data_IF_993278615926
#
_entry.id   IF_993278615926
#
_cell.length_a   1.000
_cell.length_b   1.000
_cell.length_c   1.000
_cell.angle_alpha   90.00
_cell.angle_beta   90.00
_cell.angle_gamma   90.00
#
_symmetry.space_group_name_H-M   'P 1'
#
loop_
_entity.id
_entity.type
_entity.pdbx_description
1 polymer ?
#
# COMPACT_ATOMS: atom_id res chain seq x y z
N UNK A 1 6.67 -21.14 -4.20
CA UNK A 1 5.82 -20.46 -3.37
C UNK A 1 6.82 -20.77 -1.65
N UNK A 2 6.32 -20.01 -0.75
CA UNK A 2 6.61 -20.14 0.69
C UNK A 2 6.02 -21.12 1.19
N UNK A 3 6.74 -21.64 1.96
CA UNK A 3 5.85 -22.35 3.41
C UNK A 3 5.30 -21.54 4.31
N UNK A 4 4.35 -22.26 4.87
CA UNK A 4 3.56 -21.46 5.96
C UNK A 4 4.77 -20.79 7.14
N UNK A 5 6.16 -21.94 7.45
CA UNK A 5 6.93 -21.37 7.90
C UNK A 5 8.16 -20.09 7.46
N UNK A 6 7.82 -20.56 6.12
CA UNK A 6 8.85 -19.48 5.84
C UNK A 6 8.03 -18.12 5.30
N UNK A 7 6.64 -18.03 5.42
CA UNK A 7 5.57 -16.97 5.52
C UNK A 7 5.71 -16.32 6.91
N UNK A 8 5.94 -16.89 7.94
CA UNK A 8 5.81 -16.53 9.37
C UNK A 8 7.18 -15.28 9.62
N UNK A 9 8.95 -15.08 8.62
CA UNK A 9 8.92 -14.23 8.74
C UNK A 9 8.99 -13.16 8.17
N UNK A 10 7.76 -13.23 7.87
CA UNK A 10 7.39 -11.71 6.70
C UNK A 10 6.50 -11.31 8.40
N UNK A 11 6.59 -11.44 9.09
CA UNK A 11 5.37 -11.04 10.29
C UNK A 11 5.98 -9.41 10.23
N UNK A 12 5.66 -8.21 10.79
CA UNK A 12 5.65 -7.03 11.03
C UNK A 12 6.09 -6.43 9.17
N UNK A 13 6.27 -6.62 8.22
CA UNK A 13 6.34 -6.44 7.21
C UNK A 13 5.47 -6.49 6.72
N UNK A 14 5.61 -5.13 5.46
CA UNK A 14 4.26 -4.67 4.58
C UNK A 14 3.69 -6.28 3.80
N UNK A 15 4.58 -7.12 3.57
CA UNK A 15 3.78 -8.16 3.02
C UNK A 15 3.36 -8.81 3.96
N UNK A 16 2.93 -9.31 5.17
CA UNK A 16 2.47 -9.64 6.10
C UNK A 16 0.60 -9.91 5.83
N UNK A 17 0.87 -8.70 5.75
CA UNK A 17 -0.99 -8.31 5.35
C UNK A 17 -1.28 -8.70 3.44
N UNK A 18 -0.31 -8.34 2.74
CA UNK A 18 -0.90 -8.79 1.72
C UNK A 18 -0.72 -9.98 1.22
N UNK A 19 0.20 -10.97 1.68
CA UNK A 19 0.76 -11.93 1.31
C UNK A 19 -1.06 -13.23 1.92
N UNK A 20 -1.19 -13.12 3.04
CA UNK A 20 -2.36 -13.34 3.97
C UNK A 20 -4.19 -13.08 3.04
N UNK A 21 -3.45 -11.74 2.54
CA UNK A 21 -4.85 -11.09 1.77
C UNK A 21 -4.92 -12.38 0.39
N UNK A 22 -3.98 -11.98 -0.55
CA UNK A 22 -3.58 -12.90 -1.60
C UNK A 22 -4.04 -14.19 -1.46
N UNK A 23 -3.08 -15.63 -0.42
CA UNK A 23 -3.90 -16.61 -0.35
C UNK A 23 -5.32 -16.71 0.20
N UNK A 24 -5.80 -15.91 0.46
CA UNK A 24 -7.26 -15.48 0.81
C UNK A 24 -8.21 -15.63 -0.29
N UNK A 25 -7.96 -14.75 -1.37
CA UNK A 25 -8.02 -14.87 -2.70
C UNK A 25 -8.20 -15.80 -3.21
N UNK A 26 -6.91 -16.09 -3.56
CA UNK A 26 -6.46 -17.39 -4.40
C UNK A 26 -7.35 -18.72 -3.81
N UNK A 27 -7.79 -18.76 -2.53
CA UNK A 27 -8.38 -20.09 -2.18
C UNK A 27 -9.84 -19.98 -2.40
N UNK A 28 -10.41 -18.46 -2.26
CA UNK A 28 -11.84 -18.29 -2.42
C UNK A 28 -12.07 -18.16 -4.33
N UNK A 29 -10.81 -18.28 -4.91
CA UNK A 29 -11.25 -18.09 -6.45
C UNK A 29 -11.01 -19.55 -6.98
N UNK A 30 -10.50 -20.45 -5.96
CA UNK A 30 -10.34 -21.69 -6.84
C UNK A 30 -11.81 -22.44 -6.34
N UNK A 31 -12.36 -22.38 -5.08
CA UNK A 31 -13.53 -22.89 -4.53
C UNK A 31 -14.51 -22.55 -5.67
N UNK A 32 -14.79 -20.92 -5.92
CA UNK A 32 -15.78 -20.29 -6.90
C UNK A 32 -15.44 -20.70 -8.58
N UNK A 33 -14.84 -21.22 -8.59
CA UNK A 33 -14.07 -21.79 -10.25
C UNK A 33 -15.15 -23.20 -10.36
N UNK A 34 -14.16 -23.90 -9.12
CA UNK A 34 -15.05 -25.66 -8.57
C UNK A 34 -16.18 -25.53 -8.92
N UNK A 35 -17.12 -24.78 -7.81
CA UNK A 35 -18.82 -24.63 -8.23
C UNK A 35 -18.93 -24.43 -9.64
N UNK A 36 -18.19 -23.39 -9.67
CA UNK A 36 -18.97 -22.61 -11.21
C UNK A 36 -18.87 -24.07 -12.43
N UNK A 37 -18.01 -24.67 -12.73
CA UNK A 37 -17.59 -26.13 -13.06
C UNK A 37 -18.38 -27.22 -13.10
N UNK A 38 -18.86 -27.57 -11.75
CA UNK A 38 -19.61 -28.56 -11.32
C UNK A 38 -20.93 -28.88 -12.83
N UNK A 39 -21.75 -27.80 -13.86
CA UNK A 39 -22.34 -28.22 -14.33
C UNK A 39 -21.49 -28.99 -15.65
N UNK A 40 -20.31 -28.48 -16.12
CA UNK A 40 -19.16 -28.83 -16.70
C UNK A 40 -18.39 -30.34 -16.68
N UNK A 41 -19.13 -31.34 -17.27
CA UNK A 41 -18.31 -32.87 -17.25
C UNK A 41 -16.95 -32.83 -17.32
N UNK A 42 -16.23 -31.95 -17.98
CA UNK A 42 -14.74 -32.31 -18.49
C UNK A 42 -14.29 -31.63 -17.35
N UNK A 43 -14.23 -30.00 -16.59
CA UNK A 43 -13.84 -29.29 -15.95
C UNK A 43 -14.30 -30.20 -14.43
N UNK A 44 -15.30 -30.85 -14.23
CA UNK A 44 -15.86 -31.18 -13.17
C UNK A 44 -14.94 -32.79 -12.70
N UNK A 45 -14.70 -33.26 -14.04
CA UNK A 45 -14.19 -34.22 -13.46
C UNK A 45 -12.04 -33.61 -12.94
N UNK A 46 -11.74 -32.78 -14.26
CA UNK A 46 -10.17 -32.05 -13.70
C UNK A 46 -10.50 -31.63 -12.29
N UNK A 47 -11.37 -30.50 -12.06
CA UNK A 47 -11.39 -30.03 -10.65
C UNK A 47 -11.63 -30.42 -9.52
N UNK A 48 -12.39 -31.27 -9.04
CA UNK A 48 -13.53 -31.41 -8.16
C UNK A 48 -13.45 -33.11 -8.33
N UNK A 49 -13.19 -33.83 -9.16
CA UNK A 49 -12.97 -35.46 -9.03
C UNK A 49 -11.07 -36.06 -9.02
N UNK A 50 -10.58 -34.97 -9.60
CA UNK A 50 -9.21 -35.14 -9.61
C UNK A 50 -8.73 -34.80 -8.19
N UNK A 51 -8.34 -35.59 -7.10
CA UNK A 51 -7.46 -35.15 -6.17
C UNK A 51 -6.03 -34.31 -6.19
N UNK A 52 -5.60 -34.74 -7.37
CA UNK A 52 -3.75 -34.37 -7.66
C UNK A 52 -4.01 -32.61 -8.00
N UNK A 53 -5.38 -31.97 -8.29
CA UNK A 53 -5.77 -30.81 -8.47
C UNK A 53 -5.92 -30.24 -7.08
N UNK A 54 -4.66 -29.19 -6.47
CA UNK A 54 -4.96 -28.45 -5.29
C UNK A 54 -5.02 -27.16 -5.43
N UNK A 55 -5.18 -26.63 -4.39
CA UNK A 55 -5.51 -25.21 -4.53
C UNK A 55 -3.36 -24.77 -4.35
N UNK A 56 -2.83 -25.27 -4.21
CA UNK A 56 -1.37 -25.00 -4.32
C UNK A 56 -1.23 -25.06 -5.61
N UNK A 57 -1.64 -25.82 -6.56
CA UNK A 57 -1.62 -25.68 -8.38
C UNK A 57 -2.49 -24.08 -8.64
N UNK A 58 -2.95 -24.05 -8.02
CA UNK A 58 -4.07 -22.43 -8.63
C UNK A 58 -2.98 -21.14 -8.04
N UNK A 59 -2.14 -21.56 -6.69
CA UNK A 59 -1.51 -20.87 -6.12
C UNK A 59 -0.10 -20.99 -7.39
N UNK A 60 0.10 -21.61 -7.73
CA UNK A 60 1.17 -21.76 -8.98
C UNK A 60 0.90 -21.53 -9.87
N UNK A 61 0.18 -21.71 -10.65
CA UNK A 61 -0.55 -20.93 -11.58
C UNK A 61 -0.55 -19.29 -11.67
N UNK A 62 -1.58 -18.92 -10.59
CA UNK A 62 -1.29 -17.30 -10.32
C UNK A 62 0.09 -16.83 -10.50
N UNK A 63 1.06 -17.43 -9.77
CA UNK A 63 2.50 -16.77 -9.49
C UNK A 63 3.05 -17.12 -10.61
N UNK A 64 2.96 -17.94 -11.57
CA UNK A 64 3.35 -18.32 -12.81
C UNK A 64 2.91 -17.22 -13.76
N UNK A 65 1.63 -16.89 -13.51
CA UNK A 65 1.15 -15.74 -14.71
C UNK A 65 1.67 -13.91 -14.29
N UNK A 66 1.86 -14.22 -12.86
CA UNK A 66 2.47 -12.72 -12.45
C UNK A 66 3.73 -12.39 -12.57
N UNK A 67 4.94 -13.32 -12.56
CA UNK A 67 6.13 -13.29 -12.85
C UNK A 67 6.18 -13.27 -14.12
N UNK A 68 5.35 -13.62 -15.15
CA UNK A 68 6.35 -14.18 -16.61
C UNK A 68 4.80 -13.45 -17.33
N UNK A 69 3.60 -13.05 -17.57
CA UNK A 69 2.94 -12.03 -18.20
C UNK A 69 3.43 -10.42 -18.20
N UNK A 70 3.55 -10.23 -19.78
CA UNK A 70 4.13 -9.19 -20.22
C UNK A 70 2.64 -8.23 -20.62
N UNK A 71 2.94 -6.80 -20.20
CA UNK A 71 1.68 -6.08 -20.87
C UNK A 71 2.22 -5.57 -22.09
N UNK A 72 1.70 -5.90 -22.90
CA UNK A 72 1.66 -5.68 -24.62
C UNK A 72 1.06 -4.51 -25.05
N UNK A 73 0.83 -3.65 -26.23
CA UNK A 73 0.81 -2.22 -26.40
C UNK A 73 -1.02 -2.58 -27.14
N UNK A 74 -0.76 -3.99 -27.61
CA UNK A 74 -2.04 -4.60 -28.63
C UNK A 74 -3.06 -5.52 -27.82
N UNK A 75 -1.88 -6.92 -27.65
CA UNK A 75 -1.99 -7.95 -26.92
C UNK A 75 -3.19 -7.82 -25.83
N UNK A 76 -2.28 -7.39 -24.94
CA UNK A 76 -2.64 -6.95 -23.43
C UNK A 76 -2.06 -8.03 -22.15
N UNK A 77 -2.14 -8.32 -21.48
CA UNK A 77 -1.76 -9.34 -20.59
C UNK A 77 -1.09 -10.55 -20.85
N UNK A 78 -0.07 -11.09 -21.85
CA UNK A 78 0.36 -11.97 -22.23
C UNK A 78 1.16 -12.81 -21.94
N UNK A 79 1.90 -14.27 -22.00
CA UNK A 79 3.07 -14.90 -21.62
C UNK A 79 3.45 -14.98 -22.81
N UNK A 80 4.63 -14.50 -23.20
CA UNK A 80 5.52 -14.65 -24.37
C UNK A 80 6.40 -15.59 -23.91
N UNK A 81 6.56 -16.71 -24.91
CA UNK A 81 7.33 -18.08 -24.60
C UNK A 81 8.91 -17.36 -25.22
N UNK A 82 9.64 -17.53 -24.53
CA UNK A 82 11.00 -17.69 -24.80
C UNK A 82 11.73 -16.06 -23.95
N UNK A 83 11.22 -15.11 -24.53
CA UNK A 83 10.86 -13.82 -23.60
C UNK A 83 10.85 -13.67 -22.44
N UNK A 84 9.86 -14.66 -21.79
CA UNK A 84 9.79 -14.87 -20.23
C UNK A 84 11.00 -15.70 -19.91
N UNK A 85 11.69 -15.85 -20.40
CA UNK A 85 13.03 -16.33 -19.47
C UNK A 85 13.96 -15.15 -19.39
N UNK A 86 14.38 -14.04 -19.79
CA UNK A 86 14.92 -13.00 -19.81
C UNK A 86 14.45 -12.34 -18.30
N UNK A 87 15.70 -12.67 -17.88
CA UNK A 87 15.73 -11.46 -16.38
C UNK A 87 15.88 -10.21 -16.06
N UNK A 88 15.14 -9.80 -14.98
CA UNK A 88 15.59 -8.76 -14.68
C UNK A 88 17.06 -8.12 -14.61
N UNK A 89 17.15 -6.58 -15.01
CA UNK A 89 18.55 -5.91 -14.32
C UNK A 89 18.17 -4.03 -14.64
N UNK A 90 18.68 -3.55 -13.64
CA UNK A 90 18.66 -2.12 -13.92
C UNK A 90 19.22 -2.32 -14.75
N UNK A 91 20.13 -2.62 -15.38
CA UNK A 91 21.14 -2.45 -16.53
C UNK A 91 20.99 -3.21 -17.66
N UNK A 92 19.90 -3.19 -18.10
CA UNK A 92 19.16 -4.29 -18.95
C UNK A 92 19.65 -3.60 -19.72
N UNK A 93 20.26 -4.92 -21.25
CA UNK A 93 20.64 -4.81 -22.98
C UNK A 93 19.81 -4.57 -23.54
N UNK A 94 18.52 -5.06 -23.64
CA UNK A 94 17.43 -5.43 -24.25
C UNK A 94 16.50 -5.04 -23.99
N UNK A 95 15.52 -4.41 -24.67
CA UNK A 95 13.63 -4.13 -24.27
C UNK A 95 13.27 -5.58 -25.18
N UNK A 96 11.61 -5.51 -25.59
CA UNK A 96 10.72 -6.29 -26.08
C UNK A 96 9.88 -5.01 -26.49
N UNK A 97 9.38 -5.61 -27.88
CA UNK A 97 7.93 -4.36 -28.93
C UNK A 97 7.30 -5.64 -29.69
N UNK A 98 6.37 -5.07 -29.27
CA UNK A 98 4.65 -5.75 -30.52
C UNK A 98 4.92 -4.69 -31.45
N UNK A 99 5.08 -5.86 -32.84
CA UNK A 99 5.44 -4.95 -34.08
C UNK A 99 4.02 -5.22 -34.90
N UNK A 100 4.03 -4.67 -36.06
CA UNK A 100 3.14 -4.32 -36.69
C UNK A 100 2.36 -5.54 -37.26
N UNK A 101 2.90 -6.83 -37.04
CA UNK A 101 2.38 -7.92 -37.47
C UNK A 101 2.03 -9.41 -36.35
N UNK A 102 1.84 -8.45 -34.99
CA UNK A 102 1.63 -8.77 -33.96
C UNK A 102 2.48 -10.03 -33.40
N UNK A 103 4.26 -9.44 -33.52
CA UNK A 103 4.87 -10.58 -33.47
C UNK A 103 5.69 -9.67 -31.41
N UNK A 104 6.10 -10.39 -31.08
CA UNK A 104 6.66 -9.72 -29.61
C UNK A 104 8.22 -10.62 -30.28
N UNK A 105 9.26 -9.10 -30.37
CA UNK A 105 10.53 -9.78 -30.46
C UNK A 105 11.29 -8.93 -29.63
N UNK A 106 12.22 -9.32 -29.04
CA UNK A 106 13.56 -8.94 -28.36
C UNK A 106 14.58 -8.61 -29.41
N UNK A 107 14.85 -7.08 -29.00
CA UNK A 107 15.77 -5.97 -29.18
C UNK A 107 16.71 -5.71 -28.31
N UNK A 108 18.16 -5.50 -28.98
CA UNK A 108 19.49 -5.16 -28.34
C UNK A 108 18.87 -3.50 -28.02
N UNK A 109 19.30 -2.72 -26.80
CA UNK A 109 19.19 -1.47 -26.80
C UNK A 109 20.48 -0.74 -27.98
N UNK A 110 20.22 0.41 -28.39
CA UNK A 110 21.39 0.90 -29.12
C UNK A 110 22.77 1.12 -28.37
N UNK A 111 23.69 1.06 -29.44
CA UNK A 111 24.68 0.76 -28.89
C UNK A 111 25.12 -0.02 -27.95
N UNK A 112 24.23 -0.97 -27.89
CA UNK A 112 25.03 -2.32 -26.66
C UNK A 112 25.42 -3.63 -27.75
N UNK A 113 26.47 -4.18 -27.72
CA UNK A 113 27.25 -5.45 -27.94
C UNK A 113 27.22 -6.23 -26.89
N UNK A 114 26.44 -7.29 -27.07
CA UNK A 114 26.55 -8.57 -26.01
C UNK A 114 28.20 -9.46 -26.48
N UNK A 115 28.81 -9.96 -25.52
CA UNK A 115 29.32 -10.80 -25.95
C UNK A 115 29.11 -12.23 -25.57
N UNK A 116 29.42 -13.09 -26.31
CA UNK A 116 28.94 -14.67 -26.43
C UNK A 116 29.17 -15.11 -24.82
N UNK A 117 28.25 -15.80 -24.23
CA UNK A 117 27.95 -16.29 -23.13
C UNK A 117 27.98 -15.08 -22.15
N UNK A 118 27.46 -13.73 -22.26
CA UNK A 118 26.92 -13.04 -21.34
C UNK A 118 25.39 -12.91 -21.64
N UNK A 119 24.93 -12.65 -20.32
CA UNK A 119 23.50 -12.80 -20.41
C UNK A 119 22.47 -11.64 -21.17
N UNK A 120 21.09 -12.23 -21.67
CA UNK A 120 20.38 -11.09 -21.84
C UNK A 120 19.41 -10.40 -21.59
N UNK A 121 19.17 -9.60 -21.03
CA UNK A 121 18.36 -9.02 -19.84
C UNK A 121 17.81 -7.98 -20.24
N UNK A 122 16.45 -7.75 -19.57
CA UNK A 122 15.51 -6.59 -19.92
C UNK A 122 14.86 -5.89 -18.52
N UNK A 123 14.21 -4.87 -18.35
CA UNK A 123 14.00 -4.30 -17.47
C UNK A 123 12.32 -4.74 -17.42
N UNK A 124 11.61 -5.16 -16.05
CA UNK A 124 10.22 -5.66 -15.28
C UNK A 124 9.48 -4.60 -15.42
N UNK A 125 9.70 -3.45 -15.27
CA UNK A 125 9.13 -2.06 -15.21
C UNK A 125 9.78 -1.03 -14.05
N UNK A 126 9.95 -0.13 -14.32
CA UNK A 126 10.27 1.25 -13.56
C UNK A 126 9.74 1.40 -11.95
N UNK A 127 10.36 2.04 -11.16
CA UNK A 127 9.71 2.41 -9.69
C UNK A 127 8.64 1.11 -9.11
N UNK A 128 9.13 -0.10 -9.14
CA UNK A 128 8.72 -1.03 -8.46
C UNK A 128 9.37 -1.00 -6.98
N UNK A 129 8.65 -1.47 -5.86
CA UNK A 129 8.83 -1.31 -4.56
C UNK A 129 9.54 -2.95 -4.12
N UNK A 130 10.41 -2.73 -3.52
CA UNK A 130 11.17 -3.81 -2.54
C UNK A 130 9.67 -4.99 -2.38
N UNK A 131 8.76 -4.42 -1.81
CA UNK A 131 7.72 -5.25 -1.65
C UNK A 131 7.44 -6.25 -2.97
N UNK A 132 7.44 -5.06 -3.66
CA UNK A 132 6.41 -5.50 -5.25
C UNK A 132 6.92 -6.57 -6.01
N UNK A 133 8.31 -6.44 -5.85
CA UNK A 133 9.64 -7.14 -6.41
C UNK A 133 9.48 -8.62 -5.70
N UNK A 134 9.68 -8.72 -4.64
CA UNK A 134 9.54 -10.12 -4.10
C UNK A 134 8.06 -10.52 -3.93
N UNK A 135 7.14 -9.76 -4.12
CA UNK A 135 5.80 -10.15 -4.33
C UNK A 135 5.66 -11.01 -5.16
N UNK A 136 5.91 -10.11 -6.31
CA UNK A 136 5.65 -10.68 -7.81
C UNK A 136 6.69 -11.63 -8.37
N UNK A 137 7.77 -11.55 -8.16
CA UNK A 137 9.00 -12.31 -8.95
C UNK A 137 9.67 -12.82 -8.04
N UNK A 138 9.79 -12.75 -6.79
CA UNK A 138 10.59 -13.83 -6.05
C UNK A 138 12.04 -13.18 -5.04
N UNK A 139 12.14 -12.09 -5.82
CA UNK A 139 13.26 -11.25 -5.55
C UNK A 139 13.63 -10.11 -5.37
N UNK A 140 14.37 -9.15 -4.61
CA UNK A 140 14.37 -7.64 -4.65
C UNK A 140 15.95 -7.20 -5.11
N UNK A 141 15.55 -6.43 -6.28
CA UNK A 141 17.13 -5.90 -6.93
C UNK A 141 17.22 -4.55 -5.91
N UNK A 142 18.27 -4.97 -5.09
CA UNK A 142 18.93 -3.45 -4.35
C UNK A 142 19.05 -2.54 -5.17
N UNK A 143 19.24 -2.82 -6.79
CA UNK A 143 20.00 -1.54 -7.50
C UNK A 143 18.68 -0.67 -8.16
N UNK A 144 17.47 -1.15 -8.56
CA UNK A 144 16.70 -1.01 -9.43
C UNK A 144 15.39 -0.50 -8.17
N UNK A 145 15.12 -0.79 -7.13
CA UNK A 145 14.11 -0.62 -6.44
C UNK A 145 14.04 0.53 -6.40
N UNK A 146 12.53 1.41 -6.27
CA UNK A 146 12.63 2.19 -5.11
C UNK A 146 12.34 2.20 -3.90
N UNK A 147 12.86 2.36 -3.09
CA UNK A 147 12.76 1.92 -1.26
C UNK A 147 11.20 2.71 -1.27
N UNK A 148 9.92 2.18 -1.27
CA UNK A 148 8.75 2.74 -1.21
C UNK A 148 7.85 1.91 -0.21
N UNK A 149 7.27 2.45 0.57
CA UNK A 149 6.45 1.55 1.40
C UNK A 149 4.98 2.32 1.59
N UNK A 150 4.04 0.68 1.19
CA UNK A 150 2.51 1.95 0.96
C UNK A 150 1.90 0.52 2.15
N UNK A 151 1.23 1.60 3.00
CA UNK A 151 0.67 0.54 4.66
C UNK A 151 -0.63 0.68 4.67
N UNK A 152 -1.36 0.34 4.82
CA UNK A 152 -3.08 0.83 5.41
C UNK A 152 -3.11 1.40 6.56
N UNK A 153 -3.88 2.47 6.27
CA UNK A 153 -4.46 3.37 7.26
C UNK A 153 -5.23 2.80 8.43
N UNK A 154 -4.69 3.09 9.60
CA UNK A 154 -5.82 2.38 11.04
C UNK A 154 -6.44 3.66 11.22
N UNK A 155 -7.71 3.23 10.77
CA UNK A 155 -8.94 3.92 10.99
C UNK A 155 -9.31 4.36 12.34
N UNK A 156 -9.67 5.79 13.18
CA UNK A 156 -10.26 5.81 14.04
C UNK A 156 -11.64 5.36 14.44
N UNK A 157 -12.35 4.32 15.13
CA UNK A 157 -13.14 3.53 15.39
C UNK A 157 -14.03 4.77 15.97
N UNK A 158 -13.84 5.62 16.53
CA UNK A 158 -14.44 6.86 17.43
C UNK A 158 -15.11 7.75 16.80
N UNK A 159 -14.65 7.85 15.41
CA UNK A 159 -15.09 8.63 14.33
C UNK A 159 -16.30 8.87 13.53
N UNK A 160 -17.46 9.53 14.17
CA UNK A 160 -18.90 9.47 13.95
C UNK A 160 -19.41 9.55 12.46
N UNK A 161 -18.16 10.04 11.43
CA UNK A 161 -18.39 10.29 10.23
C UNK A 161 -17.52 9.66 9.21
N UNK A 162 -17.29 8.33 9.74
CA UNK A 162 -16.07 7.64 8.77
C UNK A 162 -16.64 6.72 7.75
N UNK A 163 -17.70 6.20 8.41
CA UNK A 163 -18.44 5.75 7.19
C UNK A 163 -18.80 6.91 5.67
N UNK A 164 -19.24 8.17 6.07
CA UNK A 164 -19.53 8.91 4.87
C UNK A 164 -17.97 9.09 4.39
N UNK A 165 -16.60 9.49 5.18
CA UNK A 165 -15.59 9.66 4.58
C UNK A 165 -15.31 8.44 4.05
N UNK A 166 -15.07 7.30 4.30
CA UNK A 166 -14.90 6.46 3.39
C UNK A 166 -15.47 6.30 2.01
N UNK A 167 -17.09 6.09 2.08
CA UNK A 167 -17.91 6.24 0.74
C UNK A 167 -17.32 7.62 -0.23
N UNK A 168 -17.17 8.54 0.59
CA UNK A 168 -16.76 9.39 -0.72
C UNK A 168 -15.49 9.62 -0.72
N UNK A 169 -14.60 9.31 -0.43
CA UNK A 169 -13.08 8.86 -0.93
C UNK A 169 -13.10 7.64 -1.67
N UNK A 170 -14.02 6.73 -1.90
CA UNK A 170 -14.19 5.85 -2.81
C UNK A 170 -12.96 5.03 -2.79
N UNK A 171 -12.33 4.74 -2.19
CA UNK A 171 -10.79 3.81 -2.31
C UNK A 171 -10.16 3.13 -0.81
N UNK A 172 -9.88 2.39 -0.60
CA UNK A 172 -8.68 2.22 0.66
C UNK A 172 -7.92 3.10 0.88
N UNK A 173 -7.88 3.72 2.07
CA UNK A 173 -7.02 4.24 2.87
C UNK A 173 -5.92 4.44 2.67
N UNK A 174 -4.79 4.51 2.30
CA UNK A 174 -2.99 4.10 2.24
C UNK A 174 -2.35 5.73 2.55
N UNK A 175 -1.41 4.94 3.35
CA UNK A 175 0.08 5.63 3.82
C UNK A 175 1.06 5.04 2.78
N UNK A 176 1.75 5.98 2.00
CA UNK A 176 2.26 5.89 0.87
C UNK A 176 3.67 6.32 1.25
N UNK A 177 4.89 6.25 1.61
CA UNK A 177 6.29 6.19 1.95
C UNK A 177 6.98 6.01 0.41
N UNK A 178 7.56 6.57 -0.19
CA UNK A 178 8.58 7.03 -0.79
C UNK A 178 9.85 7.52 -0.83
N UNK A 179 10.49 7.90 -1.83
CA UNK A 179 12.02 8.25 -1.36
C UNK A 179 11.66 9.37 -2.55
N UNK A 180 12.43 10.49 -2.34
CA UNK A 180 13.00 11.72 -3.58
C UNK A 180 14.58 11.03 -4.14
N UNK A 181 14.75 12.08 -5.33
CA UNK A 181 15.90 12.06 -6.07
C UNK A 181 17.00 11.63 -5.17
N UNK A 182 16.92 12.58 -4.18
CA UNK A 182 18.15 12.73 -2.66
C UNK A 182 18.13 11.68 -1.81
N UNK A 183 17.19 10.69 -1.94
CA UNK A 183 16.88 9.63 -0.99
C UNK A 183 16.20 9.96 0.17
N UNK A 184 15.58 11.15 0.31
CA UNK A 184 15.07 11.46 1.36
C UNK A 184 13.69 10.85 1.11
N UNK A 185 12.91 10.32 2.66
CA UNK A 185 11.89 9.78 2.59
C UNK A 185 10.66 10.93 2.75
N UNK A 186 9.42 10.81 1.77
CA UNK A 186 8.12 11.67 1.34
C UNK A 186 7.17 10.54 1.78
N UNK A 187 6.34 11.59 2.31
CA UNK A 187 4.60 10.90 2.77
C UNK A 187 3.95 10.96 1.71
N UNK A 188 2.90 10.33 1.68
CA UNK A 188 1.81 11.03 0.94
C UNK A 188 0.02 10.18 1.90
N UNK A 189 -0.73 10.51 2.86
CA UNK A 189 -1.89 9.97 3.38
C UNK A 189 -2.83 11.28 3.09
N UNK A 190 -3.69 11.00 1.71
CA UNK A 190 -4.76 12.14 1.67
C UNK A 190 -5.54 11.88 2.55
N UNK A 191 -6.42 10.98 2.59
CA UNK A 191 -7.16 10.43 3.48
C UNK A 191 -7.35 11.18 4.81
N UNK A 192 -5.87 11.12 5.57
CA UNK A 192 -5.52 11.67 6.62
C UNK A 192 -5.99 13.06 6.69
N UNK A 193 -5.96 13.55 6.43
CA UNK A 193 -6.73 15.39 6.29
C UNK A 193 -8.27 15.08 6.29
N UNK A 194 -9.15 14.02 5.72
CA UNK A 194 -10.29 14.03 5.92
C UNK A 194 -10.39 13.38 7.25
N UNK A 195 -9.66 12.68 7.36
CA UNK A 195 -9.90 11.89 8.63
C UNK A 195 -9.96 12.52 10.00
N UNK A 196 -9.29 13.60 10.03
CA UNK A 196 -8.84 14.48 11.00
C UNK A 196 -9.72 15.81 11.37
N UNK A 197 -10.92 16.03 10.34
CA UNK A 197 -11.67 17.12 10.59
C UNK A 197 -13.28 16.45 10.93
N UNK A 198 -13.87 17.01 11.63
CA UNK A 198 -15.05 17.11 12.05
C UNK A 198 -16.17 18.05 11.83
N UNK A 199 -16.92 18.29 12.39
CA UNK A 199 -18.13 19.08 12.04
C UNK A 199 -18.14 20.19 12.27
N UNK A 200 -17.51 20.48 13.79
CA UNK A 200 -16.99 21.42 13.91
C UNK A 200 -15.78 22.45 13.30
N UNK A 201 -15.47 21.74 12.73
CA UNK A 201 -14.51 22.49 11.64
C UNK A 201 -14.89 22.68 10.25
N UNK A 202 -16.19 22.66 9.92
CA UNK A 202 -16.74 22.85 8.98
C UNK A 202 -16.85 21.45 7.78
N UNK A 203 -16.51 21.19 8.19
CA UNK A 203 -16.69 19.32 7.20
C UNK A 203 -18.21 19.29 7.31
N UNK A 204 -19.00 18.67 6.59
CA UNK A 204 -20.54 18.35 6.74
C UNK A 204 -20.64 17.19 5.40
N UNK A 205 -21.84 16.71 5.43
CA UNK A 205 -22.40 15.59 4.83
C UNK A 205 -23.59 15.77 5.06
N UNK A 206 -24.11 15.58 3.37
CA UNK A 206 -25.97 15.88 3.72
C UNK A 206 -26.00 15.20 1.51
N UNK A 207 -27.17 14.09 1.81
CA UNK A 207 -28.18 13.21 1.50
C UNK A 207 -28.82 14.41 0.45
N UNK A 208 -28.51 14.23 -0.96
CA UNK A 208 -29.41 15.37 -1.71
C UNK A 208 -30.08 14.41 -2.91
N UNK A 209 -31.21 14.57 -3.12
CA UNK A 209 -31.85 13.73 -4.32
C UNK A 209 -31.51 14.65 -5.51
N UNK A 210 -31.28 13.98 -6.81
CA UNK A 210 -30.82 14.18 -7.96
C UNK A 210 -32.28 14.97 -8.77
N UNK A 211 -32.23 15.26 -9.71
CA UNK A 211 -33.27 15.90 -10.79
C UNK A 211 -33.62 13.92 -11.01
N UNK A 212 -33.54 12.87 -11.65
CA UNK A 212 -34.28 11.67 -11.77
C UNK A 212 -34.29 10.89 -10.68
N UNK A 213 -34.33 11.54 -9.45
CA UNK A 213 -35.01 11.00 -8.05
C UNK A 213 -33.53 9.90 -7.28
N UNK A 214 -32.77 9.75 -7.61
CA UNK A 214 -31.43 8.93 -6.78
C UNK A 214 -30.84 10.06 -5.77
N UNK A 215 -30.51 9.30 -5.15
CA UNK A 215 -29.72 9.93 -3.56
C UNK A 215 -28.51 9.87 -3.95
N UNK A 216 -27.55 10.85 -3.38
CA UNK A 216 -26.29 11.09 -3.20
C UNK A 216 -26.17 11.44 -2.14
N UNK A 217 -24.63 10.89 -1.32
CA UNK A 217 -24.71 11.66 -0.28
C UNK A 217 -23.20 12.80 -1.06
N UNK A 218 -23.19 13.93 -0.44
CA UNK A 218 -22.64 14.72 -0.91
C UNK A 218 -21.72 15.14 0.69
N UNK A 219 -20.57 15.42 0.24
CA UNK A 219 -19.57 16.43 0.81
C UNK A 219 -19.12 17.82 0.49
N UNK A 220 -19.33 18.49 2.04
CA UNK A 220 -19.13 19.96 2.18
C UNK A 220 -18.02 20.29 3.06
N UNK A 221 -17.41 21.27 2.25
CA UNK A 221 -16.11 22.09 2.81
C UNK A 221 -16.53 23.43 3.52
N UNK A 222 -17.23 24.10 4.09
CA UNK A 222 -17.49 25.26 5.17
C UNK A 222 -18.34 26.17 3.84
N UNK A 223 -19.50 24.74 3.89
CA UNK A 223 -20.61 25.58 2.85
C UNK A 223 -20.31 25.28 1.52
N UNK A 224 -19.39 25.13 0.79
CA UNK A 224 -18.93 24.42 -0.13
C UNK A 224 -19.06 22.96 -0.55
N UNK A 225 -19.48 22.79 -1.76
CA UNK A 225 -19.62 20.93 -2.58
C UNK A 225 -18.15 20.66 -2.59
N UNK A 226 -17.61 20.09 -2.16
CA UNK A 226 -15.97 19.20 -2.58
C UNK A 226 -16.55 17.68 -2.92
N UNK A 227 -17.77 17.19 -3.22
CA UNK A 227 -17.74 15.74 -3.20
C UNK A 227 -16.96 15.15 -4.37
N UNK A 228 -16.25 15.80 -5.44
CA UNK A 228 -15.71 15.06 -6.52
C UNK A 228 -13.58 15.18 -5.96
N UNK A 229 -13.42 15.92 -4.94
CA UNK A 229 -12.12 15.77 -4.45
C UNK A 229 -11.99 15.68 -3.33
N UNK A 230 -12.09 14.46 -2.72
CA UNK A 230 -12.34 14.02 -1.40
C UNK A 230 -10.45 13.85 -0.76
N UNK A 231 -9.40 13.66 -2.15
CA UNK A 231 -8.39 13.33 -1.89
C UNK A 231 -6.96 14.92 -1.71
N UNK A 232 -8.10 16.16 -1.71
CA UNK A 232 -7.33 17.46 -1.82
C UNK A 232 -7.49 18.34 -0.84
N UNK A 233 -7.74 17.60 0.26
CA UNK A 233 -8.32 17.79 1.99
C UNK A 233 -7.01 18.98 2.06
N UNK A 234 -5.70 18.65 2.35
CA UNK A 234 -4.49 19.39 2.19
C UNK A 234 -4.57 20.50 1.54
N UNK A 235 -5.32 20.76 0.34
CA UNK A 235 -4.95 22.41 -0.38
C UNK A 235 -6.66 23.24 0.41
N UNK A 236 -7.71 22.40 0.76
CA UNK A 236 -8.77 22.74 0.70
C UNK A 236 -8.80 23.49 2.29
N UNK A 237 -7.71 23.17 2.77
CA UNK A 237 -7.54 23.96 4.48
C UNK A 237 -6.80 24.98 4.34
N UNK A 238 -6.03 24.84 3.20
CA UNK A 238 -5.39 26.08 3.19
C UNK A 238 -5.23 27.45 3.65
N UNK A 239 -6.86 28.40 3.41
CA UNK A 239 -6.99 29.35 3.72
C UNK A 239 -8.03 29.47 5.63
N UNK A 240 -7.89 28.44 6.19
CA UNK A 240 -8.85 27.74 7.24
C UNK A 240 -7.84 28.25 8.01
N UNK A 241 -8.50 29.45 9.78
CA UNK A 241 -7.71 29.55 10.38
C UNK A 241 -6.95 28.78 11.21
N UNK A 242 -7.18 27.52 11.38
CA UNK A 242 -6.99 26.26 12.35
C UNK A 242 -5.75 25.39 11.56
N UNK A 243 -5.65 25.86 10.15
CA UNK A 243 -5.12 24.93 8.94
C UNK A 243 -3.73 24.49 10.25
N UNK A 244 -2.50 25.07 10.75
CA UNK A 244 -1.30 24.41 11.55
C UNK A 244 -2.00 23.43 12.54
N UNK A 245 -3.17 23.88 13.17
CA UNK A 245 -3.54 22.46 14.08
C UNK A 245 -4.29 21.25 13.29
N UNK A 246 -4.83 21.27 12.06
CA UNK A 246 -5.15 20.04 11.35
C UNK A 246 -3.89 19.54 10.85
N UNK A 247 -2.84 19.87 10.21
CA UNK A 247 -1.71 19.53 9.87
C UNK A 247 -0.90 19.04 10.87
N UNK A 248 -1.26 19.27 12.09
CA UNK A 248 -0.53 18.80 13.53
C UNK A 248 -1.30 17.31 13.90
N UNK A 249 -2.35 17.68 13.41
CA UNK A 249 -3.18 16.33 13.68
C UNK A 249 -3.03 14.80 12.62
N UNK A 250 -2.63 15.36 11.40
CA UNK A 250 -2.41 14.92 10.80
C UNK A 250 -1.11 13.94 10.87
N UNK A 251 0.53 15.07 10.98
CA UNK A 251 1.45 14.17 11.27
C UNK A 251 1.31 13.92 12.37
N UNK A 252 1.01 13.90 13.58
CA UNK A 252 0.96 13.12 14.74
C UNK A 252 0.05 11.68 14.36
N UNK A 253 -0.73 11.46 14.13
CA UNK A 253 -1.11 10.23 13.39
C UNK A 253 -0.32 9.33 12.52
N UNK A 254 0.56 10.12 11.80
CA UNK A 254 0.77 9.56 11.06
C UNK A 254 2.37 8.58 11.71
N UNK A 255 3.00 9.80 12.38
CA UNK A 255 4.03 9.23 13.63
C UNK A 255 3.76 7.89 13.84
N UNK A 256 2.32 8.01 14.63
CA UNK A 256 2.57 6.77 15.94
C UNK A 256 2.13 5.95 15.15
N UNK A 257 1.58 6.02 13.83
CA UNK A 257 1.43 4.90 12.97
C UNK A 257 2.60 3.90 12.58
N UNK A 258 3.78 4.84 11.95
CA UNK A 258 5.08 4.29 11.55
C UNK A 258 5.57 4.01 12.63
N UNK A 259 5.29 4.62 13.98
CA UNK A 259 6.13 4.42 15.15
C UNK A 259 5.72 2.79 15.42
N UNK A 260 4.19 2.14 15.56
CA UNK A 260 3.55 1.23 15.47
C UNK A 260 4.16 0.22 14.87
N UNK A 261 4.26 0.86 13.32
CA UNK A 261 4.76 -0.34 12.21
C UNK A 261 6.22 -0.47 12.42
N UNK A 262 7.06 0.35 12.59
CA UNK A 262 8.68 -0.18 13.12
C UNK A 262 9.00 -1.19 14.40
N UNK A 263 7.75 -0.58 15.65
CA UNK A 263 7.87 -1.47 16.69
C UNK A 263 7.30 -2.98 16.03
N UNK A 264 6.46 -3.63 15.23
CA UNK A 264 5.73 -4.48 14.72
C UNK A 264 7.01 -5.27 14.07
N UNK A 265 7.79 -4.20 13.36
CA UNK A 265 9.04 -5.07 12.40
C UNK A 265 9.98 -5.49 13.47
N UNK A 266 10.04 -4.73 14.61
CA UNK A 266 11.24 -5.39 15.42
C UNK A 266 10.67 -5.96 16.54
N UNK A 267 9.57 -6.23 16.58
CA UNK A 267 9.21 -7.79 17.67
C UNK A 267 9.65 -8.68 16.60
N UNK A 268 11.20 -9.45 17.41
CA UNK A 268 11.49 -10.72 16.84
C UNK A 268 10.55 -11.81 17.45
N UNK A 269 10.01 -12.32 16.46
CA UNK A 269 9.30 -13.78 17.55
C UNK A 269 10.41 -14.58 18.14
N UNK A 270 10.64 -14.04 19.37
CA UNK A 270 11.03 -15.41 20.36
C UNK A 270 9.85 -16.66 20.02
N UNK A 271 10.65 -17.76 20.04
CA UNK A 271 9.71 -19.06 19.84
C UNK A 271 9.03 -19.35 18.51
N UNK A 272 9.64 -19.73 17.67
CA UNK A 272 9.33 -21.17 17.07
C UNK A 272 9.76 -22.20 17.36
N UNK A 273 10.10 -22.79 18.29
CA UNK A 273 9.86 -24.60 18.47
C UNK A 273 9.63 -24.70 17.28
N UNK A 274 10.09 -25.28 16.19
CA UNK A 274 9.79 -26.54 15.20
C UNK A 274 11.10 -26.46 14.30
N UNK A 275 12.21 -26.80 13.92
CA UNK A 275 12.91 -26.88 12.60
C UNK A 275 12.39 -27.62 11.50
N UNK A 276 11.45 -26.49 11.19
CA UNK A 276 11.48 -27.24 9.42
C UNK A 276 12.33 -26.37 8.50
N UNK A 277 12.49 -26.73 7.67
CA UNK A 277 13.89 -26.54 6.92
C UNK A 277 13.30 -25.48 5.91
N UNK A 278 13.52 -24.19 6.41
CA UNK A 278 13.29 -22.66 5.94
C UNK A 278 14.72 -22.58 4.80
N UNK A 279 13.95 -22.39 3.57
CA UNK A 279 15.60 -22.18 2.71
C UNK A 279 16.09 -21.11 2.98
N UNK A 280 17.34 -20.83 2.74
CA UNK A 280 17.95 -19.60 2.85
C UNK A 280 17.92 -18.30 2.26
N UNK A 281 17.24 -18.47 0.32
CA UNK A 281 17.12 -17.90 -0.07
C UNK A 281 15.57 -17.15 0.57
N UNK A 282 14.72 -17.61 1.19
CA UNK A 282 13.58 -16.83 1.04
C UNK A 282 13.36 -16.42 2.84
N UNK A 283 14.38 -16.73 3.56
CA UNK A 283 15.03 -15.94 4.79
C UNK A 283 15.59 -15.00 4.80
N UNK A 284 16.54 -14.49 3.92
CA UNK A 284 17.99 -13.70 3.01
C UNK A 284 16.61 -12.52 2.73
N UNK A 285 15.46 -13.65 1.71
CA UNK A 285 14.78 -11.91 1.09
C UNK A 285 14.20 -11.20 2.33
N UNK A 286 13.24 -12.15 3.07
CA UNK A 286 12.64 -11.79 4.23
C UNK A 286 13.47 -10.38 5.10
N UNK A 287 14.87 -10.99 5.18
CA UNK A 287 15.80 -10.19 6.07
C UNK A 287 15.84 -8.88 5.19
N UNK A 288 16.08 -9.21 4.02
CA UNK A 288 16.63 -8.21 3.32
C UNK A 288 15.09 -6.67 3.52
N UNK A 289 14.06 -7.41 2.97
CA UNK A 289 12.92 -6.37 2.88
C UNK A 289 12.19 -6.00 4.23
N UNK A 290 12.91 -6.34 5.27
CA UNK A 290 12.71 -5.75 6.83
C UNK A 290 13.86 -4.49 7.12
N UNK A 291 15.15 -4.91 6.61
CA UNK A 291 16.32 -3.98 6.61
C UNK A 291 15.82 -2.78 5.83
N UNK A 292 15.20 -2.98 4.70
CA UNK A 292 14.99 -2.00 3.66
C UNK A 292 13.51 -1.36 4.60
N UNK A 293 12.77 -2.01 4.93
CA UNK A 293 11.47 -0.88 5.92
C UNK A 293 11.81 -0.31 6.85
N UNK A 294 12.49 -1.27 7.87
CA UNK A 294 13.04 -0.51 8.77
C UNK A 294 13.88 0.82 8.88
N UNK A 295 14.91 1.23 7.99
CA UNK A 295 15.50 2.16 7.37
C UNK A 295 14.64 3.11 6.66
N UNK A 296 13.98 2.84 6.01
CA UNK A 296 12.85 3.80 5.18
C UNK A 296 11.76 4.78 6.56
N UNK A 297 11.30 3.88 7.09
CA UNK A 297 10.45 3.96 8.46
C UNK A 297 11.26 4.97 9.44
N UNK A 298 12.67 4.12 9.97
CA UNK A 298 13.32 5.10 10.96
C UNK A 298 13.59 6.81 10.14
N UNK A 299 13.74 6.81 9.31
CA UNK A 299 14.41 8.32 8.43
C UNK A 299 12.90 9.21 8.48
N UNK A 300 11.78 8.50 8.12
CA UNK A 300 10.38 9.00 7.72
C UNK A 300 9.88 9.68 9.78
N UNK A 301 10.30 8.46 10.67
CA UNK A 301 10.06 9.33 11.84
C UNK A 301 10.72 10.53 12.17
N UNK A 302 12.57 10.60 11.68
CA UNK A 302 12.75 11.49 11.85
C UNK A 302 12.30 13.21 11.32
N UNK A 303 11.91 12.88 10.27
CA UNK A 303 11.03 14.16 9.15
C UNK A 303 9.46 14.75 9.46
N UNK A 304 8.94 13.32 9.77
CA UNK A 304 7.51 13.64 10.70
C UNK A 304 7.96 14.28 12.18
N UNK A 305 8.96 14.00 13.09
CA UNK A 305 9.32 14.50 14.67
C UNK A 305 10.05 16.22 14.01
N UNK A 306 10.53 16.16 12.61
CA UNK A 306 10.65 17.44 12.85
C UNK A 306 9.30 18.60 12.11
N UNK A 307 8.62 17.83 11.04
CA UNK A 307 7.74 18.68 10.68
C UNK A 307 6.45 19.06 12.34
N UNK A 308 6.29 18.12 12.87
CA UNK A 308 5.95 18.14 14.39
C UNK A 308 6.11 19.34 15.10
N UNK A 309 7.36 19.21 15.41
CA UNK A 309 8.04 20.48 16.35
C UNK A 309 8.47 21.48 16.02
N UNK A 310 8.26 21.80 14.31
CA UNK A 310 7.60 23.03 13.45
C UNK A 310 6.57 23.56 13.90
N UNK A 311 5.56 22.63 13.74
CA UNK A 311 4.09 23.03 13.85
C UNK A 311 3.98 23.65 15.10
N UNK A 312 4.39 22.82 15.99
CA UNK A 312 4.12 23.29 17.47
C UNK A 312 4.69 24.74 17.80
N UNK A 313 5.74 25.27 17.18
CA UNK A 313 6.26 26.73 17.57
C UNK A 313 5.10 27.78 16.83
N UNK A 314 3.94 27.22 15.97
CA UNK A 314 3.36 28.19 15.13
C UNK A 314 2.51 28.83 16.09
N UNK A 315 2.08 30.23 16.03
CA UNK A 315 1.62 30.92 17.04
C UNK A 315 0.25 30.47 17.18
N UNK A 316 -0.63 29.85 15.99
CA UNK A 316 -2.16 29.56 15.94
C UNK A 316 -1.94 27.85 16.82
N UNK A 317 -1.25 27.79 16.56
CA UNK A 317 -0.94 25.98 17.63
C UNK A 317 -0.72 26.63 19.38
N UNK A 318 -0.29 27.49 19.22
CA UNK A 318 0.13 28.39 20.50
C UNK A 318 -0.96 28.38 21.59
N UNK A 319 -1.72 29.34 20.38
CA UNK A 319 -2.60 29.92 20.65
C UNK A 319 -3.77 28.89 21.44
N UNK A 320 -4.27 27.95 20.54
CA UNK A 320 -5.13 26.97 20.57
C UNK A 320 -5.34 26.23 21.73
N UNK A 321 -3.84 25.78 22.62
CA UNK A 321 -3.56 25.02 23.38
C UNK A 321 -3.79 25.85 24.65
N UNK A 322 -3.45 27.26 24.55
CA UNK A 322 -3.69 28.34 26.17
C UNK A 322 -5.27 27.98 25.90
N UNK A 323 -6.00 28.66 25.20
CA UNK A 323 -7.72 28.46 25.16
C UNK A 323 -7.98 26.80 25.51
N UNK A 324 -7.60 25.88 25.28
CA UNK A 324 -8.23 24.75 25.69
C UNK A 324 -7.55 24.58 27.14
N UNK A 325 -6.37 25.28 27.78
CA UNK A 325 -6.09 24.72 28.97
C UNK A 325 -6.80 26.06 30.11
N UNK A 326 -7.18 26.75 29.40
CA UNK A 326 -8.09 27.57 30.06
C UNK A 326 -9.41 27.30 30.42
N UNK A 327 -10.17 26.75 29.17
CA UNK A 327 -11.39 26.40 29.03
C UNK A 327 -11.23 24.95 30.61
N UNK A 328 -10.53 23.99 30.29
CA UNK A 328 -10.21 23.20 31.43
C UNK A 328 -10.03 23.66 32.64
N UNK A 329 -9.35 24.75 32.98
CA UNK A 329 -9.12 25.68 34.03
C UNK A 329 -10.60 26.38 34.94
N UNK A 330 -11.61 26.31 34.03
CA UNK A 330 -12.71 27.22 34.33
C UNK A 330 -13.78 25.56 34.80
N UNK A 331 -13.77 24.73 34.08
CA UNK A 331 -14.68 23.83 33.73
C UNK A 331 -14.46 22.87 35.13
N UNK A 332 -12.83 22.65 35.50
CA UNK A 332 -12.52 22.28 36.85
C UNK A 332 -13.15 23.13 38.17
N UNK A 333 -13.53 24.59 37.79
CA UNK A 333 -13.80 25.15 39.21
C UNK A 333 -15.74 25.07 39.58
N UNK A 334 -16.00 25.05 38.55
CA UNK A 334 -17.51 25.22 38.68
C UNK A 334 -18.14 23.87 39.39
N UNK A 335 -17.13 23.03 39.83
CA UNK A 335 -17.47 21.35 40.14
C UNK A 335 -17.05 21.78 41.50
N UNK A 336 -16.79 22.94 42.23
CA UNK A 336 -16.33 22.18 43.31
C UNK A 336 -17.29 23.07 44.08
N UNK A 337 -18.84 23.86 43.78
CA UNK A 337 -19.41 24.84 44.49
C UNK A 337 -21.15 24.34 44.87
N UNK A 338 -20.83 23.04 44.60
CA UNK A 338 -22.12 21.78 44.93
C UNK A 338 -22.11 20.78 45.95
N UNK A 339 -21.81 21.12 47.16
CA UNK A 339 -21.78 20.16 48.05
C UNK A 339 -22.20 20.46 49.76
#
# INVERSE_FOLDING_TARGET
>A
MWSESEITHLKGTSLEAAVSAKLSVLTKEFDTIKAKTESIPLWYEILSIDESIAVRDWIWLDALYRSRSLELPRSGESLVPCLDLANHSHQHTAYFEENSKDEVVLLLRDGVNIAPGTEVTINYGENKSAAEMLFSYGFIDALSTRHGLSLSLKLMSDDPLLKAKLHVFGRKPTLEITQDENGAPRWLAPFVYLMCLNEEDGLDFRILQETDGSQQLKMFWQGKDVTDVPGSFKELIGDHDLKHIFELRVVTIILEMVEEQLERLNVQDGDSDIPEIVRAETLQAAIQLRNIETDLLGRTIEILNSERDGLLKEETVLGYFKAMEAEQSEEGADGHDFS
#
